data_IF_046801582273
#
_entry.id   IF_046801582273
#
_cell.length_a   1.000
_cell.length_b   1.000
_cell.length_c   1.000
_cell.angle_alpha   90.00
_cell.angle_beta   90.00
_cell.angle_gamma   90.00
#
_symmetry.space_group_name_H-M   'P 1'
#
loop_
_entity.id
_entity.type
_entity.pdbx_description
1 polymer ?
#
# COMPACT_ATOMS: atom_id res chain seq x y z
N UNK A 1 1.49 6.67 -67.41
CA UNK A 1 0.71 7.48 -67.02
C UNK A 1 -0.02 6.93 -65.48
N UNK A 2 -0.39 5.37 -65.41
CA UNK A 2 -0.95 4.87 -64.25
C UNK A 2 0.08 4.26 -63.31
N UNK A 3 0.97 4.61 -64.03
CA UNK A 3 2.86 3.53 -62.69
C UNK A 3 3.26 4.44 -62.56
N UNK A 4 2.83 5.85 -62.21
CA UNK A 4 3.37 7.25 -61.90
C UNK A 4 2.41 7.49 -61.07
N UNK A 5 1.20 7.27 -61.00
CA UNK A 5 1.03 7.71 -59.73
C UNK A 5 0.85 6.57 -58.44
N UNK A 6 0.66 5.23 -58.89
CA UNK A 6 0.85 4.25 -58.26
C UNK A 6 1.97 4.49 -56.90
N UNK A 7 3.33 4.87 -57.48
CA UNK A 7 4.39 5.20 -57.24
C UNK A 7 4.49 6.57 -56.13
N UNK A 8 3.74 7.29 -56.37
CA UNK A 8 3.29 8.80 -56.11
C UNK A 8 2.55 8.97 -54.81
N UNK A 9 1.53 7.88 -54.88
CA UNK A 9 0.33 7.03 -53.85
C UNK A 9 1.08 6.42 -53.00
N UNK A 10 2.34 5.68 -52.97
CA UNK A 10 2.45 4.47 -51.83
C UNK A 10 4.14 5.57 -51.09
N UNK A 11 4.48 6.56 -51.93
CA UNK A 11 5.55 7.45 -51.59
C UNK A 11 4.63 8.20 -50.50
N UNK A 12 3.51 8.89 -50.60
CA UNK A 12 2.99 9.57 -49.64
C UNK A 12 2.27 8.66 -48.10
N UNK A 13 1.95 7.86 -48.76
CA UNK A 13 1.68 6.59 -47.95
C UNK A 13 2.94 6.23 -46.50
N UNK A 14 4.02 5.94 -47.16
CA UNK A 14 5.17 6.03 -46.26
C UNK A 14 5.69 7.43 -45.60
N UNK A 15 5.10 8.46 -46.68
CA UNK A 15 5.80 9.77 -45.48
C UNK A 15 4.87 9.89 -44.47
N UNK A 16 3.78 9.61 -44.54
CA UNK A 16 2.41 10.07 -43.60
C UNK A 16 2.54 9.03 -42.47
N UNK A 17 3.44 7.93 -42.70
CA UNK A 17 2.96 6.55 -41.98
C UNK A 17 5.09 7.25 -40.82
N UNK A 18 6.01 7.49 -41.76
CA UNK A 18 7.19 8.26 -41.44
C UNK A 18 7.06 9.55 -41.09
N UNK A 19 5.80 9.88 -40.49
CA UNK A 19 5.24 10.99 -39.78
C UNK A 19 6.48 11.66 -39.08
N UNK A 20 7.58 12.79 -39.69
CA UNK A 20 7.96 14.01 -38.88
C UNK A 20 6.86 14.41 -37.89
N UNK A 21 6.38 13.40 -37.04
CA UNK A 21 5.62 14.16 -35.53
C UNK A 21 6.34 14.58 -35.02
N UNK A 22 7.76 14.27 -34.82
CA UNK A 22 8.88 14.40 -33.42
C UNK A 22 8.34 15.27 -32.64
N UNK A 23 7.88 16.21 -32.77
CA UNK A 23 7.51 17.26 -32.01
C UNK A 23 6.90 16.92 -30.69
N UNK A 24 5.66 15.92 -30.42
CA UNK A 24 5.03 16.12 -29.47
C UNK A 24 5.59 14.50 -28.65
N UNK A 25 6.22 13.68 -29.88
CA UNK A 25 6.57 12.44 -29.15
C UNK A 25 7.99 12.94 -28.54
N UNK A 26 8.87 13.56 -28.76
CA UNK A 26 9.92 14.16 -27.64
C UNK A 26 9.37 15.35 -26.72
N UNK A 27 8.64 15.90 -26.86
CA UNK A 27 7.51 16.47 -25.86
C UNK A 27 7.67 15.62 -24.64
N UNK A 28 6.83 14.55 -25.01
CA UNK A 28 6.44 13.66 -24.04
C UNK A 28 7.44 12.47 -23.38
N UNK A 29 8.65 12.37 -23.98
CA UNK A 29 9.93 12.06 -23.58
C UNK A 29 10.60 13.00 -22.92
N UNK A 30 10.52 14.09 -23.39
CA UNK A 30 11.47 14.83 -22.38
C UNK A 30 10.56 15.44 -20.95
N UNK A 31 9.37 15.32 -21.20
CA UNK A 31 8.45 15.48 -19.77
C UNK A 31 8.77 14.06 -18.84
N UNK A 32 8.40 12.76 -19.62
CA UNK A 32 9.10 11.32 -19.18
C UNK A 32 10.41 11.29 -18.21
N UNK A 33 11.23 11.90 -19.22
CA UNK A 33 12.75 11.68 -18.56
C UNK A 33 12.90 13.19 -17.48
N UNK A 34 12.20 14.41 -17.48
CA UNK A 34 11.82 15.25 -16.02
C UNK A 34 11.60 14.73 -15.14
N UNK A 35 10.02 13.71 -14.90
CA UNK A 35 9.51 13.15 -13.93
C UNK A 35 10.14 12.05 -13.43
N UNK A 36 11.16 11.11 -14.56
CA UNK A 36 12.18 10.00 -13.99
C UNK A 36 13.11 10.38 -13.36
N UNK A 37 13.55 11.75 -13.70
CA UNK A 37 14.79 12.30 -12.93
C UNK A 37 14.44 12.89 -11.30
N UNK A 38 13.17 13.24 -11.28
CA UNK A 38 12.71 14.13 -10.48
C UNK A 38 12.33 12.86 -9.34
N UNK A 39 11.92 12.27 -9.77
CA UNK A 39 11.49 10.86 -9.27
C UNK A 39 12.82 9.90 -8.43
N UNK A 40 13.86 9.79 -9.51
CA UNK A 40 14.75 9.37 -9.52
C UNK A 40 15.84 9.97 -7.90
N UNK A 41 15.58 11.73 -8.19
CA UNK A 41 16.43 12.34 -6.80
C UNK A 41 15.47 12.18 -5.78
N UNK A 42 14.15 12.06 -5.97
CA UNK A 42 13.55 11.78 -4.55
C UNK A 42 13.15 10.74 -3.49
N UNK A 43 13.40 9.68 -5.00
CA UNK A 43 13.73 8.00 -4.14
C UNK A 43 14.45 7.95 -3.18
N UNK A 44 15.83 8.50 -2.63
CA UNK A 44 16.68 8.34 -1.36
C UNK A 44 16.10 8.93 -0.43
N UNK A 45 15.12 10.00 -0.67
CA UNK A 45 14.51 10.72 0.49
C UNK A 45 12.95 9.83 0.69
N UNK A 46 12.71 9.33 -0.06
CA UNK A 46 11.39 8.91 -0.08
C UNK A 46 11.82 7.63 1.01
N UNK A 47 12.44 6.94 0.62
CA UNK A 47 12.67 5.84 0.88
C UNK A 47 13.65 5.84 2.84
N UNK A 48 13.60 6.92 2.98
CA UNK A 48 14.19 7.05 4.62
C UNK A 48 13.11 7.49 5.07
N UNK A 49 12.19 8.00 4.20
CA UNK A 49 11.08 8.43 5.04
C UNK A 49 9.69 7.89 5.29
N UNK A 50 9.83 6.53 3.87
CA UNK A 50 8.43 5.20 4.29
C UNK A 50 9.63 4.31 5.36
N UNK A 51 10.48 4.08 5.49
CA UNK A 51 11.12 3.86 7.16
C UNK A 51 10.55 3.91 8.19
N UNK A 52 10.98 5.87 7.93
CA UNK A 52 10.37 6.21 9.44
C UNK A 52 8.58 5.65 9.78
N UNK A 53 7.87 6.05 8.39
CA UNK A 53 7.07 6.19 8.39
C UNK A 53 6.55 4.29 9.05
N UNK A 54 6.74 3.68 8.38
CA UNK A 54 6.54 2.45 8.45
C UNK A 54 6.81 1.88 10.11
N UNK A 55 7.78 2.22 10.60
CA UNK A 55 7.96 2.27 11.97
C UNK A 55 7.22 2.68 12.90
N UNK A 56 6.41 4.28 12.73
CA UNK A 56 5.74 4.69 13.06
C UNK A 56 4.37 3.62 13.23
N UNK A 57 3.92 4.06 11.93
CA UNK A 57 2.54 2.95 11.46
C UNK A 57 2.96 1.61 12.48
N UNK A 58 4.29 0.79 13.37
CA UNK A 58 4.26 -0.34 13.88
C UNK A 58 4.10 0.28 15.34
N UNK A 59 4.14 1.21 15.73
CA UNK A 59 4.17 1.87 17.26
C UNK A 59 2.84 1.82 17.28
N UNK A 60 1.76 2.85 16.16
CA UNK A 60 0.54 2.68 16.45
C UNK A 60 -0.34 1.70 16.53
N UNK A 61 -0.20 0.69 15.33
CA UNK A 61 -0.25 -0.60 16.05
C UNK A 61 -0.43 -1.28 16.96
N UNK A 62 0.75 -1.21 17.75
CA UNK A 62 0.78 -1.71 18.87
C UNK A 62 0.27 -1.47 20.19
N UNK A 63 0.29 0.13 20.38
CA UNK A 63 -0.44 0.94 20.94
C UNK A 63 -2.03 0.36 21.12
N UNK A 64 -2.80 -0.07 20.15
CA UNK A 64 -3.78 -0.31 19.65
C UNK A 64 -4.00 -1.70 20.36
N UNK A 65 -3.28 -2.56 19.93
CA UNK A 65 -3.19 -3.95 20.95
C UNK A 65 -3.11 -3.87 22.35
N UNK A 66 -2.16 -3.24 22.55
CA UNK A 66 -1.90 -3.14 24.33
C UNK A 66 -3.32 -2.47 24.62
N UNK A 67 -3.98 -1.66 24.61
CA UNK A 67 -4.97 -1.12 24.79
C UNK A 67 -6.60 -2.22 24.46
N UNK A 68 -6.38 -3.19 23.61
CA UNK A 68 -6.90 -3.76 23.55
C UNK A 68 -7.45 -5.10 24.83
N UNK A 69 -5.55 -5.29 24.65
CA UNK A 69 -5.22 -6.42 25.85
C UNK A 69 -5.51 -5.96 26.61
N UNK A 70 -5.37 -4.51 27.67
CA UNK A 70 -6.36 -4.43 28.92
C UNK A 70 -7.15 -4.55 29.03
N UNK A 71 -8.07 -3.67 27.93
CA UNK A 71 -9.81 -3.94 28.02
C UNK A 71 -10.15 -5.68 27.85
N UNK A 72 -9.40 -6.61 27.32
CA UNK A 72 -9.61 -7.65 27.85
C UNK A 72 -9.44 -8.43 28.73
N UNK A 73 -7.87 -7.56 29.38
CA UNK A 73 -7.75 -8.36 30.66
C UNK A 73 -8.86 -7.72 31.96
N UNK A 74 -9.02 -6.54 31.74
CA UNK A 74 -9.67 -5.89 32.56
C UNK A 74 -11.37 -6.54 32.10
N UNK A 75 -12.09 -6.42 30.71
CA UNK A 75 -13.14 -7.38 31.67
C UNK A 75 -13.21 -9.03 31.72
N UNK A 76 -12.06 -9.74 31.19
CA UNK A 76 -11.67 -10.78 31.76
C UNK A 76 -12.02 -11.07 33.11
N UNK A 77 -10.99 -10.18 33.90
CA UNK A 77 -10.99 -10.07 35.31
C UNK A 77 -12.41 -9.67 35.93
N UNK A 78 -13.01 -8.89 35.50
CA UNK A 78 -14.80 -8.41 36.05
C UNK A 78 -15.69 -9.72 35.57
N UNK A 79 -15.80 -10.30 34.43
CA UNK A 79 -16.43 -11.38 33.54
C UNK A 79 -16.10 -12.64 34.98
N UNK A 80 -14.75 -13.13 34.97
CA UNK A 80 -14.40 -14.53 35.44
C UNK A 80 -14.11 -13.91 36.90
N UNK A 81 -13.62 -12.74 37.59
CA UNK A 81 -13.44 -12.43 38.90
C UNK A 81 -12.05 -12.87 39.19
N UNK A 82 -11.26 -11.89 40.10
CA UNK A 82 -9.56 -12.35 40.62
C UNK A 82 -10.34 -13.39 41.43
N UNK A 83 -9.69 -14.47 40.93
CA UNK A 83 -8.67 -15.35 41.60
C UNK A 83 -9.84 -16.74 42.04
N UNK A 84 -10.58 -17.27 40.57
CA UNK A 84 -11.48 -18.77 40.55
C UNK A 84 -10.26 -19.75 40.86
N UNK A 85 -10.31 -20.29 41.42
CA UNK A 85 -9.58 -22.16 41.33
C UNK A 85 -10.68 -22.89 39.99
N UNK A 86 -9.56 -23.17 39.82
CA UNK A 86 -9.88 -24.02 38.52
C UNK A 86 -10.86 -25.35 38.78
N UNK A 87 -12.36 -25.37 38.27
CA UNK A 87 -13.15 -25.65 38.97
C UNK A 87 -14.45 -25.22 39.56
N UNK A 88 -14.36 -23.72 39.63
CA UNK A 88 -15.23 -22.64 40.22
C UNK A 88 -15.99 -21.54 39.33
N UNK A 89 -17.41 -21.71 39.64
CA UNK A 89 -18.02 -20.61 38.21
C UNK A 89 -18.06 -19.30 38.59
N UNK A 90 -17.90 -19.14 40.14
CA UNK A 90 -18.13 -17.80 41.05
C UNK A 90 -17.46 -17.87 41.77
N UNK A 91 -17.00 -16.91 42.82
CA UNK A 91 -16.22 -16.89 43.89
C UNK A 91 -17.25 -17.19 45.04
N UNK A 92 -18.47 -16.67 45.31
CA UNK A 92 -19.28 -16.78 45.82
C UNK A 92 -19.64 -17.88 45.94
N UNK A 93 -19.74 -18.83 44.86
CA UNK A 93 -20.17 -20.16 44.88
C UNK A 93 -18.92 -21.28 45.47
N UNK A 94 -19.88 -22.00 46.38
CA UNK A 94 -19.18 -23.08 46.84
C UNK A 94 -18.52 -24.02 45.95
N UNK A 95 -17.30 -25.12 46.01
CA UNK A 95 -16.73 -26.09 45.29
C UNK A 95 -17.10 -27.60 45.79
N UNK A 96 -17.60 -28.27 44.81
CA UNK A 96 -17.49 -29.37 45.43
C UNK A 96 -18.81 -30.55 45.73
N UNK A 97 -19.43 -29.89 45.61
CA UNK A 97 -21.13 -30.95 45.49
C UNK A 97 -21.07 -31.81 43.71
N UNK A 98 -20.61 -32.74 43.88
CA UNK A 98 -21.16 -33.34 42.58
C UNK A 98 -22.10 -34.34 43.71
N UNK A 99 -23.37 -34.97 43.50
CA UNK A 99 -23.75 -35.92 43.20
C UNK A 99 -24.13 -36.87 42.06
#
# INVERSE_FOLDING_TARGET
MYLSNQYSTFKSTIKSLASIKGNSLAEFAVITAMMATFVMTALPKFSDVMESGKANKSIDELDKILLQAKNFYEETSALEGRGRLPGQDKFDMPVGDYT
#
